data_IF_309497100054
#
_entry.id   IF_309497100054
#
_cell.length_a   1.000
_cell.length_b   1.000
_cell.length_c   1.000
_cell.angle_alpha   90.00
_cell.angle_beta   90.00
_cell.angle_gamma   90.00
#
_symmetry.space_group_name_H-M   'P 1'
#
loop_
_entity.id
_entity.type
_entity.pdbx_description
1 polymer ?
#
# COMPACT_ATOMS: atom_id res chain seq x y z
N UNK A 1 -4.24 -11.13 14.14
CA UNK A 1 -4.75 -11.20 15.30
C UNK A 1 -3.84 -10.61 16.50
N UNK A 2 -2.73 -9.57 16.53
CA UNK A 2 -1.68 -8.77 16.90
C UNK A 2 -1.52 -7.66 17.48
N UNK A 3 -2.16 -6.77 16.11
CA UNK A 3 -1.77 -5.25 16.04
C UNK A 3 -2.51 -4.26 16.85
N UNK A 4 -3.05 -5.33 18.35
CA UNK A 4 -4.11 -4.36 19.21
C UNK A 4 -3.27 -3.79 20.31
N UNK A 5 -2.35 -4.87 20.76
CA UNK A 5 -1.96 -4.78 22.21
C UNK A 5 -0.36 -3.38 22.52
N UNK A 6 -0.10 -3.05 21.55
CA UNK A 6 0.64 -1.78 22.28
C UNK A 6 -0.33 -0.84 21.89
N UNK A 7 -1.72 -0.39 21.59
CA UNK A 7 -2.82 0.70 21.41
C UNK A 7 -3.32 0.85 22.62
N UNK A 8 -3.49 -0.26 23.45
CA UNK A 8 -4.38 -0.76 24.89
C UNK A 8 -3.29 -0.60 25.63
N UNK A 9 -1.95 -1.01 25.52
CA UNK A 9 -1.24 -0.63 26.48
C UNK A 9 -0.69 1.17 26.72
N UNK A 10 -0.66 1.99 25.36
CA UNK A 10 -1.14 3.62 25.29
C UNK A 10 -2.07 4.22 25.91
N UNK A 11 -3.47 3.46 25.56
CA UNK A 11 -4.28 3.58 26.50
C UNK A 11 -4.45 3.70 27.82
N UNK A 12 -3.66 2.50 28.48
CA UNK A 12 -4.21 2.04 29.97
C UNK A 12 -2.74 3.38 30.74
N UNK A 13 -1.62 2.99 29.78
CA UNK A 13 -0.81 4.20 30.10
C UNK A 13 -1.47 5.56 30.12
N UNK A 14 -1.92 6.34 29.24
CA UNK A 14 -2.40 7.28 29.38
C UNK A 14 -3.46 7.18 30.65
N UNK A 15 -4.27 6.16 30.48
CA UNK A 15 -5.34 6.56 31.83
C UNK A 15 -4.66 6.79 33.10
N UNK A 16 -3.66 5.42 33.17
CA UNK A 16 -2.99 5.74 34.66
C UNK A 16 -2.15 7.21 34.95
N UNK A 17 -1.43 7.50 33.83
CA UNK A 17 -0.80 9.00 33.75
C UNK A 17 -2.23 10.36 34.35
N UNK A 18 -3.64 10.13 33.95
CA UNK A 18 -5.02 10.44 34.57
C UNK A 18 -4.82 10.35 35.88
N UNK A 19 -4.73 8.93 35.91
CA UNK A 19 -5.32 8.92 37.65
C UNK A 19 -4.49 9.52 38.68
N UNK A 20 -2.96 8.87 38.23
CA UNK A 20 -1.87 9.83 38.91
C UNK A 20 -1.93 11.03 39.06
N UNK A 21 -2.17 11.79 38.28
CA UNK A 21 -2.18 13.26 38.24
C UNK A 21 -3.59 14.04 38.50
N UNK A 22 -4.47 13.00 38.74
CA UNK A 22 -5.71 13.63 39.71
C UNK A 22 -5.71 13.49 41.08
N UNK A 23 -4.47 12.28 41.68
CA UNK A 23 -4.40 11.73 42.46
C UNK A 23 -3.45 12.48 43.39
N UNK A 24 -2.50 13.42 42.41
CA UNK A 24 -1.50 14.17 42.59
C UNK A 24 -2.04 15.85 42.93
N UNK A 25 -3.43 15.89 42.60
CA UNK A 25 -3.91 17.16 42.66
C UNK A 25 -4.06 17.94 44.13
N UNK A 26 -4.06 18.91 44.67
CA UNK A 26 -3.41 19.98 45.69
C UNK A 26 -5.02 19.99 45.81
N UNK A 27 -6.16 19.75 45.50
CA UNK A 27 -7.78 20.39 45.76
C UNK A 27 -8.60 19.36 45.42
N UNK A 28 -7.71 18.19 45.60
CA UNK A 28 -8.61 16.45 45.00
C UNK A 28 -9.86 16.39 46.42
N UNK A 29 -11.05 16.64 45.71
CA UNK A 29 -12.23 16.33 46.26
C UNK A 29 -11.51 14.47 46.84
N UNK A 30 -12.50 14.28 47.54
CA UNK A 30 -12.48 12.12 47.54
C UNK A 30 -12.91 11.89 46.61
N UNK A 31 -11.88 10.59 45.85
CA UNK A 31 -11.92 10.20 45.10
C UNK A 31 -13.55 9.45 44.88
N UNK A 32 -14.70 9.12 44.00
CA UNK A 32 -16.04 8.49 44.29
C UNK A 32 -15.74 7.66 43.54
N UNK A 33 -16.69 6.16 43.93
CA UNK A 33 -16.48 4.88 42.55
C UNK A 33 -17.00 5.64 41.05
N UNK A 34 -18.34 6.80 40.89
CA UNK A 34 -18.35 7.27 39.72
C UNK A 34 -17.48 7.53 39.18
N UNK A 35 -16.16 8.15 39.46
CA UNK A 35 -15.04 8.88 39.07
C UNK A 35 -14.14 7.86 37.88
N UNK A 36 -14.07 7.09 38.89
CA UNK A 36 -13.24 5.18 38.58
C UNK A 36 -14.00 4.88 37.19
N UNK A 37 -15.44 4.73 37.34
CA UNK A 37 -16.58 3.94 36.73
C UNK A 37 -16.62 4.85 34.95
N UNK A 38 -16.08 6.42 35.05
CA UNK A 38 -16.31 7.36 34.03
C UNK A 38 -14.57 6.80 33.30
N UNK A 39 -13.34 6.70 34.51
CA UNK A 39 -12.42 6.69 33.53
C UNK A 39 -12.20 5.31 32.70
N UNK A 40 -13.17 4.20 33.32
CA UNK A 40 -13.39 2.48 32.77
C UNK A 40 -13.66 2.79 31.43
N UNK A 41 -14.97 3.33 31.68
CA UNK A 41 -15.63 4.01 30.36
C UNK A 41 -15.09 4.41 29.03
N UNK A 42 -14.08 5.40 29.81
CA UNK A 42 -13.56 6.02 28.57
C UNK A 42 -12.42 5.15 28.05
N UNK A 43 -11.68 4.18 29.12
CA UNK A 43 -10.65 3.50 28.26
C UNK A 43 -11.76 2.49 27.55
N UNK A 44 -12.44 1.83 27.99
CA UNK A 44 -13.09 0.94 27.41
C UNK A 44 -13.95 1.54 26.07
N UNK A 45 -13.85 2.93 25.56
CA UNK A 45 -14.52 3.60 24.42
C UNK A 45 -13.34 3.62 23.44
N UNK A 46 -11.99 4.18 23.92
CA UNK A 46 -10.69 4.10 23.37
C UNK A 46 -10.04 3.10 22.71
N UNK A 47 -10.84 1.60 23.60
CA UNK A 47 -10.21 0.16 23.01
C UNK A 47 -11.43 0.29 22.01
N UNK A 48 -12.52 0.91 22.14
CA UNK A 48 -13.53 0.61 20.79
C UNK A 48 -13.43 1.60 19.91
N UNK A 49 -12.88 2.40 19.79
CA UNK A 49 -12.31 3.58 18.69
C UNK A 49 -12.05 3.00 17.49
N UNK A 50 -11.26 1.55 16.98
CA UNK A 50 -11.15 0.62 16.04
C UNK A 50 -11.95 0.18 15.32
N UNK A 51 -13.44 -0.12 15.96
CA UNK A 51 -14.61 -0.71 15.27
C UNK A 51 -15.44 0.60 15.40
N UNK A 52 -15.72 1.51 16.05
CA UNK A 52 -16.77 2.27 16.20
C UNK A 52 -16.26 3.87 16.58
N UNK A 53 -15.35 4.13 15.92
CA UNK A 53 -14.87 5.36 16.05
C UNK A 53 -15.86 6.86 16.68
N UNK A 54 -16.55 7.01 15.69
CA UNK A 54 -17.66 8.30 16.38
C UNK A 54 -18.44 7.71 17.52
N UNK A 55 -18.78 6.51 17.75
CA UNK A 55 -19.46 6.34 19.05
C UNK A 55 -18.77 6.19 20.13
N UNK A 56 -17.33 5.53 20.26
CA UNK A 56 -16.40 5.94 21.04
C UNK A 56 -15.96 7.43 21.21
N UNK A 57 -15.59 8.23 20.07
CA UNK A 57 -15.82 9.68 20.37
C UNK A 57 -16.71 10.52 20.97
N UNK A 58 -18.03 9.93 20.93
CA UNK A 58 -19.16 10.59 22.08
C UNK A 58 -19.05 10.12 23.03
N UNK A 59 -18.79 8.69 23.70
CA UNK A 59 -18.56 8.18 24.71
C UNK A 59 -17.34 9.22 25.65
N UNK A 60 -16.21 8.88 24.93
CA UNK A 60 -15.16 9.74 25.40
C UNK A 60 -15.94 11.45 25.98
N UNK A 61 -16.24 11.99 25.11
CA UNK A 61 -16.07 13.12 25.41
C UNK A 61 -17.14 13.69 26.32
N UNK A 62 -18.27 12.57 26.40
CA UNK A 62 -19.63 12.83 27.28
C UNK A 62 -18.82 12.46 29.05
N UNK A 63 -18.15 11.35 28.61
CA UNK A 63 -17.92 11.03 30.36
C UNK A 63 -16.76 11.99 31.03
N UNK A 64 -15.50 12.77 29.68
CA UNK A 64 -14.51 13.76 29.97
C UNK A 64 -15.72 14.73 30.60
N UNK A 65 -16.29 15.10 29.92
CA UNK A 65 -17.64 16.77 30.22
C UNK A 65 -18.07 16.42 31.70
N UNK A 66 -18.50 15.28 32.19
CA UNK A 66 -18.80 14.62 33.45
C UNK A 66 -17.85 14.71 34.43
N UNK A 67 -16.76 14.30 33.70
CA UNK A 67 -15.62 14.20 34.75
C UNK A 67 -15.24 15.69 35.26
N UNK A 68 -14.87 16.51 34.65
CA UNK A 68 -14.60 18.06 34.46
C UNK A 68 -15.14 18.93 35.40
N UNK A 69 -16.85 18.57 35.27
CA UNK A 69 -17.94 18.80 36.00
C UNK A 69 -17.78 18.92 37.48
N UNK A 70 -17.02 17.55 37.68
CA UNK A 70 -16.95 17.04 38.95
C UNK A 70 -15.92 17.10 40.18
N UNK A 71 -14.77 16.92 38.91
CA UNK A 71 -13.37 16.56 39.89
C UNK A 71 -12.54 18.14 39.47
N UNK A 72 -12.90 19.28 38.52
CA UNK A 72 -12.07 20.33 38.35
C UNK A 72 -10.77 19.65 37.65
N UNK A 73 -10.59 18.10 37.21
CA UNK A 73 -9.27 17.57 36.36
C UNK A 73 -8.81 19.09 35.32
N UNK A 74 -7.27 19.26 35.98
CA UNK A 74 -6.80 20.55 35.18
C UNK A 74 -6.61 20.26 33.28
N UNK A 75 -4.95 20.87 33.13
CA UNK A 75 -5.19 20.89 31.35
C UNK A 75 -5.09 19.39 31.06
N UNK A 76 -5.04 18.69 31.55
CA UNK A 76 -4.76 17.39 31.35
C UNK A 76 -6.00 16.46 30.97
N UNK A 77 -7.25 17.28 31.34
CA UNK A 77 -8.41 16.86 30.62
C UNK A 77 -8.73 16.53 29.28
N UNK A 78 -7.89 17.57 28.49
CA UNK A 78 -7.98 16.99 27.02
C UNK A 78 -7.14 16.20 26.39
N UNK A 79 -6.61 15.18 27.34
CA UNK A 79 -5.50 14.06 26.45
C UNK A 79 -6.67 13.28 26.14
N UNK A 80 -7.42 12.75 26.44
CA UNK A 80 -8.30 11.62 25.74
C UNK A 80 -8.75 11.74 24.82
N UNK A 81 -9.64 12.93 24.77
CA UNK A 81 -10.82 13.79 23.69
C UNK A 81 -9.77 13.66 22.46
N UNK A 82 -8.35 14.10 22.65
CA UNK A 82 -7.57 14.67 21.59
C UNK A 82 -7.31 13.17 21.23
N UNK A 83 -6.97 11.93 21.49
CA UNK A 83 -6.57 10.57 21.23
C UNK A 83 -8.00 10.23 20.22
N UNK A 84 -8.94 10.30 20.89
CA UNK A 84 -10.29 9.87 20.15
C UNK A 84 -10.64 10.50 18.65
N UNK A 85 -10.25 12.29 19.02
CA UNK A 85 -10.37 13.19 17.56
C UNK A 85 -9.15 12.91 16.69
N UNK A 86 -8.26 12.56 16.74
CA UNK A 86 -7.23 12.56 15.91
C UNK A 86 -7.66 10.62 15.27
N UNK A 87 -8.39 9.85 15.75
CA UNK A 87 -8.90 8.53 15.31
C UNK A 87 -9.69 8.92 14.23
N UNK A 88 -10.67 9.43 15.17
CA UNK A 88 -11.62 9.69 14.25
C UNK A 88 -11.31 10.58 13.13
N UNK A 89 -10.57 11.69 12.99
CA UNK A 89 -9.99 12.39 11.71
C UNK A 89 -9.28 11.33 10.49
N UNK A 90 -8.21 10.52 11.38
CA UNK A 90 -7.65 9.52 10.92
C UNK A 90 -8.24 8.26 9.90
N UNK A 91 -9.53 8.24 10.56
CA UNK A 91 -10.47 7.41 9.96
C UNK A 91 -11.61 7.94 8.65
N UNK A 92 -11.66 9.76 8.41
CA UNK A 92 -12.33 9.59 7.59
C UNK A 92 -13.42 10.74 8.27
N UNK A 93 -13.95 10.74 9.32
CA UNK A 93 -14.56 11.56 10.06
C UNK A 93 -14.54 12.52 10.38
N UNK A 94 -14.04 13.38 9.84
CA UNK A 94 -14.10 15.08 10.16
C UNK A 94 -14.89 15.46 10.88
N UNK A 95 -15.75 15.70 10.52
CA UNK A 95 -17.22 16.54 10.65
C UNK A 95 -17.26 15.86 12.53
N UNK A 96 -17.15 14.76 12.34
CA UNK A 96 -17.52 14.25 13.81
C UNK A 96 -16.58 14.89 14.63
N UNK A 97 -14.96 14.42 14.23
CA UNK A 97 -13.64 15.15 15.02
C UNK A 97 -13.71 16.28 15.33
N UNK A 98 -14.30 17.15 14.01
CA UNK A 98 -14.38 18.90 14.47
C UNK A 98 -15.70 19.47 15.42
N UNK A 99 -16.57 18.62 15.18
CA UNK A 99 -18.48 18.75 15.99
C UNK A 99 -17.61 18.53 18.02
N UNK A 100 -16.85 17.26 17.57
CA UNK A 100 -16.63 16.90 19.16
C UNK A 100 -15.65 17.77 19.76
N UNK A 101 -14.53 18.55 18.96
CA UNK A 101 -13.78 19.38 19.25
C UNK A 101 -14.46 20.80 19.77
N UNK A 102 -15.31 21.22 19.15
CA UNK A 102 -16.05 22.61 19.34
C UNK A 102 -17.10 21.94 20.70
N UNK A 103 -18.17 20.90 20.63
CA UNK A 103 -18.51 20.46 22.28
C UNK A 103 -17.56 20.41 23.64
N UNK A 104 -16.46 19.93 23.07
CA UNK A 104 -15.30 19.53 24.27
C UNK A 104 -15.18 21.25 24.80
N UNK A 105 -14.46 21.85 23.89
CA UNK A 105 -14.13 23.28 23.83
C UNK A 105 -15.21 24.21 24.74
N UNK A 106 -16.11 24.37 24.03
CA UNK A 106 -17.34 24.79 24.67
C UNK A 106 -17.56 24.59 26.03
N UNK A 107 -18.12 23.00 26.35
CA UNK A 107 -18.41 22.96 27.47
C UNK A 107 -17.35 23.50 28.55
N UNK A 108 -15.68 23.22 28.13
CA UNK A 108 -14.71 23.74 29.26
C UNK A 108 -14.71 24.92 29.19
N UNK A 109 -15.08 26.00 28.50
CA UNK A 109 -15.12 27.38 28.70
C UNK A 109 -16.00 27.26 29.31
N UNK A 110 -17.29 27.23 28.92
CA UNK A 110 -18.25 27.37 29.78
C UNK A 110 -18.25 27.59 31.05
N UNK A 111 -17.89 25.86 31.88
CA UNK A 111 -17.78 25.74 33.01
C UNK A 111 -16.79 26.48 33.79
N UNK A 112 -15.20 27.07 32.82
CA UNK A 112 -14.28 27.62 33.16
C UNK A 112 -14.98 28.48 33.66
N UNK A 113 -15.84 29.60 33.23
CA UNK A 113 -16.36 31.24 33.18
C UNK A 113 -17.22 30.88 34.54
N UNK A 114 -18.33 29.73 34.71
CA UNK A 114 -19.47 29.25 35.79
C UNK A 114 -18.77 29.56 37.00
N UNK A 115 -17.55 28.86 36.86
CA UNK A 115 -16.90 28.64 38.46
C UNK A 115 -15.78 29.81 38.77
N UNK A 116 -14.97 30.93 37.89
CA UNK A 116 -14.45 31.82 37.99
C UNK A 116 -15.14 32.73 39.27
N UNK A 117 -14.10 32.51 40.05
CA UNK A 117 -14.20 33.70 41.30
C UNK A 117 -13.99 34.88 40.87
N UNK A 118 -15.13 35.76 41.17
CA UNK A 118 -14.87 37.34 41.65
C UNK A 118 -13.41 37.52 41.29
N UNK A 119 -12.29 38.16 40.41
CA UNK A 119 -11.06 38.69 40.36
C UNK A 119 -10.30 37.78 39.66
N UNK A 120 -10.43 36.20 39.04
CA UNK A 120 -9.44 35.63 38.50
C UNK A 120 -9.17 36.83 36.78
N UNK A 121 -8.13 36.79 36.37
CA UNK A 121 -7.35 37.48 35.23
C UNK A 121 -8.00 36.45 33.97
N UNK A 122 -9.23 37.27 33.29
CA UNK A 122 -9.99 36.29 32.37
C UNK A 122 -8.99 35.75 31.15
N UNK A 123 -7.61 36.52 31.21
CA UNK A 123 -6.50 36.24 30.51
C UNK A 123 -6.30 34.99 30.52
N UNK A 124 -6.02 34.39 31.94
CA UNK A 124 -5.71 32.57 31.92
C UNK A 124 -6.52 32.07 31.62
N UNK A 125 -8.07 32.31 31.38
CA UNK A 125 -9.03 31.58 31.25
C UNK A 125 -8.81 31.29 29.41
N UNK A 126 -7.76 32.83 29.03
CA UNK A 126 -8.71 32.65 27.42
C UNK A 126 -7.03 31.94 26.95
N UNK A 127 -5.66 32.36 27.96
CA UNK A 127 -4.44 31.65 27.35
C UNK A 127 -4.86 30.14 27.30
N UNK A 128 -5.31 29.41 28.14
CA UNK A 128 -5.40 28.40 28.29
C UNK A 128 -6.17 27.58 27.40
N UNK A 129 -7.61 28.38 27.25
CA UNK A 129 -8.67 27.63 26.40
C UNK A 129 -7.98 28.20 24.51
N UNK A 130 -6.91 28.69 24.36
CA UNK A 130 -6.38 29.49 23.30
C UNK A 130 -5.47 27.91 23.23
N UNK A 131 -4.30 27.73 24.22
CA UNK A 131 -3.26 26.82 24.06
C UNK A 131 -4.08 24.82 23.52
N UNK A 132 -4.96 25.12 24.47
CA UNK A 132 -6.27 23.40 24.34
C UNK A 132 -6.60 23.63 22.73
N UNK A 133 -6.71 24.93 22.16
CA UNK A 133 -7.41 24.83 20.98
C UNK A 133 -6.46 24.97 19.77
N UNK A 134 -4.81 24.88 19.98
CA UNK A 134 -4.34 24.80 19.14
C UNK A 134 -4.07 23.01 19.28
N UNK A 135 -3.89 22.62 20.18
CA UNK A 135 -3.82 20.97 20.24
C UNK A 135 -4.94 20.49 19.27
N UNK A 136 -6.22 20.42 19.67
CA UNK A 136 -7.03 19.94 18.99
C UNK A 136 -7.25 20.58 17.68
N UNK A 137 -6.78 21.71 17.15
CA UNK A 137 -6.64 22.09 15.74
C UNK A 137 -5.71 20.84 15.03
N UNK A 138 -4.37 21.28 16.02
CA UNK A 138 -3.31 19.90 15.54
C UNK A 138 -3.75 18.30 15.59
N UNK A 139 -4.42 18.00 16.38
CA UNK A 139 -4.81 16.60 16.47
C UNK A 139 -5.56 16.22 14.97
N UNK A 140 -6.27 17.20 14.85
CA UNK A 140 -7.69 17.05 13.62
C UNK A 140 -6.01 16.98 12.59
N UNK A 141 -5.40 18.45 12.23
CA UNK A 141 -4.85 18.21 10.82
C UNK A 141 -3.90 16.79 10.61
N UNK A 142 -3.34 16.77 11.85
CA UNK A 142 -2.31 15.46 12.24
C UNK A 142 -3.41 14.04 11.57
N UNK A 143 -4.11 14.12 11.96
CA UNK A 143 -5.25 12.81 11.57
C UNK A 143 -5.51 12.90 10.39
N UNK A 144 -6.11 14.02 9.86
CA UNK A 144 -5.87 14.05 8.57
C UNK A 144 -4.54 13.93 7.25
N UNK A 145 -3.58 14.40 7.73
CA UNK A 145 -2.28 14.16 7.03
C UNK A 145 -2.11 12.72 7.32
N UNK A 146 -2.15 12.29 8.26
CA UNK A 146 -1.99 10.62 8.82
C UNK A 146 -3.10 9.36 7.72
N UNK A 147 -3.98 9.73 7.33
CA UNK A 147 -5.07 9.29 6.08
C UNK A 147 -4.75 9.35 4.87
N UNK A 148 -4.10 11.02 4.54
CA UNK A 148 -3.17 11.65 3.47
C UNK A 148 -1.84 10.36 3.12
N UNK A 149 -1.44 10.43 4.03
CA UNK A 149 0.07 9.75 4.10
C UNK A 149 0.03 8.25 3.62
N UNK A 150 -1.40 7.62 4.42
CA UNK A 150 -1.81 6.14 4.10
C UNK A 150 -2.19 5.75 2.53
N UNK A 151 -3.11 6.67 2.10
CA UNK A 151 -3.58 6.72 0.93
C UNK A 151 -2.53 6.81 -0.15
N UNK A 152 -1.75 7.88 0.10
CA UNK A 152 0.00 7.96 -0.80
C UNK A 152 0.47 6.66 -1.01
N UNK A 153 1.02 6.14 0.49
CA UNK A 153 1.72 4.86 0.22
C UNK A 153 0.94 3.76 -0.30
N UNK A 154 0.04 3.26 -0.24
CA UNK A 154 -0.84 2.13 -1.23
C UNK A 154 -0.89 2.78 -2.13
N UNK A 155 -1.04 4.09 -2.75
CA UNK A 155 -0.97 4.25 -4.31
C UNK A 155 0.64 4.15 -4.83
N UNK A 156 1.74 4.55 -3.92
CA UNK A 156 3.32 4.29 -4.55
C UNK A 156 3.11 2.87 -4.50
N UNK A 157 2.36 1.77 -3.32
CA UNK A 157 3.01 0.55 -3.24
C UNK A 157 2.13 -0.06 -4.43
N UNK A 158 1.13 0.19 -4.85
CA UNK A 158 0.47 -0.21 -6.32
C UNK A 158 1.25 -0.07 -7.67
N UNK A 159 1.97 1.26 -7.72
CA UNK A 159 3.05 1.43 -8.45
C UNK A 159 4.01 0.90 -8.53
N UNK A 160 4.48 0.67 -7.56
CA UNK A 160 5.89 -0.11 -7.65
C UNK A 160 5.30 -2.01 -7.98
N UNK A 161 4.19 -1.92 -7.25
CA UNK A 161 4.19 -3.67 -7.86
C UNK A 161 3.64 -3.61 -9.51
N UNK A 162 2.85 -2.80 -10.51
CA UNK A 162 2.38 -2.55 -11.76
C UNK A 162 4.21 -2.25 -12.08
N UNK A 163 4.69 -1.51 -11.95
CA UNK A 163 6.28 -1.38 -12.42
C UNK A 163 7.12 -2.44 -12.51
N UNK A 164 6.97 -3.22 -11.63
CA UNK A 164 7.54 -4.67 -11.04
C UNK A 164 7.04 -5.49 -12.60
N UNK A 165 5.79 -5.87 -12.28
CA UNK A 165 5.24 -6.59 -13.38
C UNK A 165 5.53 -6.31 -14.81
N UNK A 166 5.34 -5.14 -15.54
CA UNK A 166 5.80 -4.60 -16.00
C UNK A 166 7.07 -4.95 -16.71
N UNK A 167 8.01 -4.55 -15.89
CA UNK A 167 9.38 -5.27 -15.77
C UNK A 167 9.81 -6.66 -16.25
N UNK A 168 9.30 -7.21 -15.99
CA UNK A 168 8.81 -9.14 -15.73
C UNK A 168 8.20 -9.03 -17.45
N UNK A 169 7.49 -8.86 -17.80
CA UNK A 169 6.61 -8.67 -18.88
C UNK A 169 7.83 -8.64 -19.94
N UNK A 170 8.49 -7.26 -19.80
CA UNK A 170 9.52 -6.82 -20.46
C UNK A 170 10.32 -7.39 -20.82
N UNK A 171 10.85 -7.99 -19.60
CA UNK A 171 12.34 -9.25 -19.77
C UNK A 171 11.69 -10.30 -20.37
N UNK A 172 10.49 -10.93 -19.99
CA UNK A 172 10.07 -11.96 -21.14
C UNK A 172 10.17 -12.06 -22.45
N UNK A 173 9.59 -10.50 -22.66
CA UNK A 173 9.45 -10.58 -24.37
C UNK A 173 10.43 -10.07 -24.82
N UNK A 174 11.49 -9.34 -24.26
CA UNK A 174 12.98 -9.66 -25.14
C UNK A 174 13.96 -10.85 -24.68
N UNK A 175 13.61 -11.61 -24.19
CA UNK A 175 13.88 -12.90 -23.92
C UNK A 175 13.80 -13.58 -24.87
N UNK A 176 12.15 -13.38 -25.63
CA UNK A 176 11.59 -14.66 -26.78
C UNK A 176 11.73 -13.68 -27.45
N UNK A 177 12.22 -12.63 -27.88
CA UNK A 177 12.62 -11.92 -29.21
C UNK A 177 14.02 -12.26 -29.66
N UNK A 178 14.87 -12.46 -28.39
CA UNK A 178 16.10 -12.45 -28.49
C UNK A 178 16.21 -14.38 -28.91
N UNK A 179 15.40 -14.99 -28.20
CA UNK A 179 15.55 -16.33 -28.81
C UNK A 179 15.09 -16.75 -30.52
N UNK A 180 14.09 -16.08 -30.83
CA UNK A 180 13.86 -15.75 -31.99
C UNK A 180 14.59 -15.19 -33.37
N UNK A 181 15.39 -14.20 -32.87
CA UNK A 181 16.63 -13.81 -33.12
C UNK A 181 18.08 -14.65 -33.68
N UNK A 182 18.34 -15.00 -32.49
CA UNK A 182 19.12 -16.14 -32.49
C UNK A 182 19.00 -17.67 -33.91
N UNK A 183 17.53 -18.32 -33.63
CA UNK A 183 17.32 -18.89 -34.19
C UNK A 183 16.84 -18.75 -35.69
N UNK A 184 16.77 -17.29 -36.08
CA UNK A 184 16.90 -16.74 -37.26
C UNK A 184 18.65 -16.70 -37.75
N UNK A 185 19.25 -16.43 -37.11
CA UNK A 185 21.08 -15.95 -37.36
C UNK A 185 21.50 -17.47 -37.81
N UNK A 186 20.96 -18.89 -37.05
CA UNK A 186 21.21 -19.77 -37.01
C UNK A 186 20.82 -20.47 -38.28
N UNK A 187 19.36 -20.23 -38.77
CA UNK A 187 18.73 -20.75 -39.86
C UNK A 187 19.65 -20.06 -41.08
N UNK A 188 19.81 -19.17 -41.10
CA UNK A 188 20.51 -18.26 -42.17
C UNK A 188 22.13 -19.01 -42.24
N UNK A 189 22.56 -19.11 -41.18
CA UNK A 189 23.87 -19.71 -41.48
C UNK A 189 24.36 -20.48 -41.74
N UNK A 190 23.17 -21.81 -41.21
CA UNK A 190 23.07 -23.34 -41.66
C UNK A 190 22.70 -23.28 -43.10
N UNK A 191 21.95 -22.28 -43.81
CA UNK A 191 20.93 -22.44 -45.02
C UNK A 191 22.10 -21.96 -46.29
N UNK A 192 23.04 -21.18 -45.76
CA UNK A 192 24.43 -20.61 -46.29
C UNK A 192 25.22 -21.75 -46.37
N UNK A 193 25.69 -22.61 -45.20
CA UNK A 193 26.79 -23.31 -45.28
C UNK A 193 26.30 -24.25 -45.86
N UNK A 194 25.47 -25.37 -45.78
CA UNK A 194 24.51 -26.37 -46.35
C UNK A 194 24.38 -26.02 -47.83
N UNK A 195 23.80 -24.79 -48.58
CA UNK A 195 23.97 -24.50 -50.17
C UNK A 195 25.28 -24.26 -50.78
N UNK A 196 26.38 -23.86 -50.06
CA UNK A 196 27.74 -23.68 -50.15
C UNK A 196 28.31 -25.49 -50.50
N UNK A 197 28.21 -25.94 -49.62
CA UNK A 197 28.29 -27.65 -49.88
C UNK A 197 27.88 -28.70 -50.86
N UNK A 198 26.43 -28.21 -50.86
CA UNK A 198 25.61 -28.54 -52.14
C UNK A 198 26.32 -28.35 -53.42
N UNK A 199 26.81 -26.79 -53.27
CA UNK A 199 27.50 -26.04 -54.72
C UNK A 199 28.90 -26.70 -54.91
N UNK A 200 29.28 -27.25 -53.98
CA UNK A 200 31.08 -27.31 -54.91
C UNK A 200 30.69 -28.52 -54.29
N UNK A 201 30.24 -29.81 -53.81
CA UNK A 201 29.61 -31.49 -54.35
C UNK A 201 29.62 -31.62 -55.83
N UNK A 202 28.25 -30.66 -56.06
CA UNK A 202 27.82 -30.82 -57.00
C UNK A 202 28.75 -30.46 -58.36
N UNK A 203 29.94 -28.88 -58.35
CA UNK A 203 30.33 -29.23 -59.28
C UNK A 203 31.62 -30.03 -59.31
N UNK A 204 32.12 -30.31 -58.19
CA UNK A 204 33.47 -31.74 -57.94
C UNK A 204 32.51 -33.03 -58.51
N UNK A 205 31.22 -33.60 -58.65
CA UNK A 205 30.28 -34.33 -59.02
C UNK A 205 30.82 -34.32 -60.35
N UNK A 206 30.41 -33.00 -61.40
CA UNK A 206 30.21 -33.12 -62.51
C UNK A 206 31.26 -32.62 -63.12
N UNK A 207 32.57 -32.07 -62.77
CA UNK A 207 33.82 -32.02 -63.13
C UNK A 207 34.64 -33.80 -63.21
N UNK A 208 34.73 -34.32 -62.30
CA UNK A 208 34.90 -35.60 -62.62
C UNK A 208 34.20 -36.56 -64.14
N UNK A 209 32.88 -36.44 -64.01
CA UNK A 209 31.93 -36.64 -65.08
C UNK A 209 32.36 -36.60 -66.34
N UNK A 210 32.99 -34.69 -66.70
CA UNK A 210 32.70 -34.31 -67.73
C UNK A 210 34.78 -35.02 -68.21
N UNK A 211 35.53 -35.23 -67.69
CA UNK A 211 36.71 -36.03 -67.56
C UNK A 211 36.63 -37.46 -67.67
N UNK A 212 35.61 -38.12 -67.69
CA UNK A 212 35.36 -39.20 -67.80
C UNK A 212 35.73 -39.97 -67.05
N UNK A 213 36.26 -39.07 -65.48
CA UNK A 213 36.20 -40.35 -64.45
C UNK A 213 35.32 -40.19 -63.38
N UNK A 214 35.19 -41.70 -62.80
CA UNK A 214 33.51 -42.30 -61.68
C UNK A 214 34.28 -41.35 -60.62
N UNK A 215 33.06 -40.50 -60.26
CA UNK A 215 33.15 -39.46 -58.98
C UNK A 215 33.21 -40.25 -57.65
N UNK A 216 33.73 -39.77 -56.97
CA UNK A 216 34.60 -40.38 -55.15
C UNK A 216 32.76 -40.90 -54.49
N UNK A 217 32.67 -42.09 -54.60
CA UNK A 217 31.54 -42.50 -53.00
C UNK A 217 31.22 -40.74 -51.87
N UNK A 218 32.48 -40.94 -51.63
CA UNK A 218 32.50 -39.76 -50.80
C UNK A 218 31.26 -38.50 -50.89
N UNK A 219 32.46 -38.24 -52.35
CA UNK A 219 31.62 -36.81 -52.94
C UNK A 219 29.66 -37.28 -52.96
N UNK A 220 29.81 -37.95 -53.47
CA UNK A 220 28.20 -38.49 -53.99
C UNK A 220 27.06 -39.11 -52.63
N UNK A 221 27.91 -39.27 -51.92
CA UNK A 221 27.26 -39.24 -50.15
C UNK A 221 26.76 -37.85 -49.85
N UNK A 222 27.73 -37.12 -49.92
CA UNK A 222 27.87 -35.43 -49.41
C UNK A 222 26.51 -34.53 -50.06
N UNK A 223 27.08 -34.50 -51.41
CA UNK A 223 26.08 -34.00 -52.63
C UNK A 223 24.52 -34.76 -51.77
N UNK A 224 24.17 -35.91 -51.86
CA UNK A 224 23.00 -36.14 -51.41
C UNK A 224 22.43 -35.94 -50.08
N UNK A 225 23.54 -36.11 -48.88
CA UNK A 225 23.29 -35.45 -47.66
C UNK A 225 22.73 -34.05 -47.30
N UNK A 226 23.48 -33.38 -48.63
CA UNK A 226 23.53 -31.85 -48.22
C UNK A 226 22.13 -31.45 -49.18
N UNK A 227 21.70 -32.34 -50.30
CA UNK A 227 20.43 -31.77 -50.87
C UNK A 227 19.12 -32.66 -49.70
N UNK A 228 19.02 -33.53 -49.49
CA UNK A 228 18.09 -33.61 -47.90
C UNK A 228 18.22 -32.93 -46.92
N UNK A 229 18.79 -32.54 -46.17
CA UNK A 229 19.27 -31.61 -45.39
C UNK A 229 18.48 -30.04 -45.61
N UNK A 230 18.75 -29.26 -46.84
CA UNK A 230 17.99 -28.34 -47.56
C UNK A 230 16.44 -28.80 -47.71
N UNK A 231 16.27 -30.04 -48.30
CA UNK A 231 14.60 -30.57 -48.38
C UNK A 231 13.91 -30.24 -47.15
N UNK A 232 14.24 -31.48 -45.94
CA UNK A 232 13.90 -30.96 -44.89
C UNK A 232 14.19 -29.24 -43.60
N UNK A 233 14.74 -28.49 -43.90
CA UNK A 233 14.89 -27.00 -43.46
C UNK A 233 13.76 -26.50 -44.09
N UNK A 234 13.12 -26.64 -45.26
CA UNK A 234 12.37 -26.24 -46.23
C UNK A 234 11.10 -26.46 -45.79
N UNK A 235 10.93 -27.78 -45.48
CA UNK A 235 9.45 -28.32 -45.33
C UNK A 235 9.16 -27.84 -43.73
N UNK A 236 10.22 -27.52 -42.67
CA UNK A 236 10.46 -27.09 -41.26
C UNK A 236 9.49 -25.67 -41.72
N UNK A 237 10.06 -24.67 -42.30
CA UNK A 237 9.61 -23.38 -42.86
C UNK A 237 8.33 -22.94 -43.39
N UNK A 238 7.99 -24.18 -44.32
CA UNK A 238 6.83 -24.37 -45.15
C UNK A 238 5.25 -24.55 -43.67
N UNK A 239 6.31 -25.61 -42.80
CA UNK A 239 4.95 -25.57 -41.49
C UNK A 239 4.78 -24.34 -40.75
N UNK A 240 6.05 -23.36 -40.61
CA UNK A 240 5.73 -21.88 -40.28
C UNK A 240 5.02 -21.08 -41.09
N UNK A 241 5.19 -21.00 -41.94
CA UNK A 241 4.93 -20.18 -43.31
C UNK A 241 3.30 -20.61 -43.73
N UNK A 242 2.76 -21.89 -43.76
CA UNK A 242 0.98 -22.17 -43.36
C UNK A 242 0.54 -21.20 -42.95
N UNK A 243 -0.70 -20.32 -43.56
CA UNK A 243 -1.08 -19.22 -42.63
C UNK A 243 -1.93 -20.15 -41.74
N UNK A 244 -2.10 -19.65 -40.58
CA UNK A 244 -2.82 -20.22 -39.49
C UNK A 244 -4.22 -19.65 -39.93
N UNK A 245 -4.84 -20.27 -41.12
CA UNK A 245 -6.10 -20.25 -41.46
C UNK A 245 -7.11 -20.18 -40.27
N UNK A 246 -7.38 -18.70 -39.80
CA UNK A 246 -8.76 -18.05 -39.20
C UNK A 246 -9.86 -19.26 -40.29
N UNK A 247 -10.43 -19.85 -39.91
CA UNK A 247 -11.59 -20.29 -40.04
C UNK A 247 -12.42 -19.57 -38.98
N UNK A 248 -12.78 -18.44 -39.64
CA UNK A 248 -14.10 -17.56 -39.50
C UNK A 248 -15.63 -18.98 -39.80
N UNK A 249 -15.35 -19.72 -38.82
CA UNK A 249 -16.33 -21.22 -39.25
C UNK A 249 -17.90 -19.74 -38.93
N UNK A 250 -18.49 -19.63 -39.75
CA UNK A 250 -20.06 -18.06 -39.86
C UNK A 250 -20.64 -18.66 -39.25
N UNK A 251 -21.31 -17.62 -38.65
CA UNK A 251 -22.89 -16.93 -38.67
C UNK A 251 -23.63 -17.99 -39.21
N UNK A 252 -24.24 -18.68 -39.31
CA UNK A 252 -25.84 -19.58 -40.05
C UNK A 252 -27.13 -19.71 -38.39
#
# INVERSE_FOLDING_TARGET
MRRDLPYALSGLVLGGFLLGNAALAPDAAPVRAIDVALVLLMAAALAACRRHPVVALIAVTAAMLALHVRVHPGASAGFPVLGAVYVAAGRGHRSAAALASLVFLGGFLARDIAVAPAGRPGQLIVERTALLLGWFVAANVAGLVARQRRAYLEQVEQRAIEAERTREEMALRRAGEERLRIARDLHDSLTHSISVIKVQAGIAVHLARKHGEEPSAALLAIQEASSAAMRELRATLDVLRAPSGVDRVGLG
#
